data_IF_683976427715
#
_entry.id   IF_683976427715
#
_cell.length_a   1.000
_cell.length_b   1.000
_cell.length_c   1.000
_cell.angle_alpha   90.00
_cell.angle_beta   90.00
_cell.angle_gamma   90.00
#
_symmetry.space_group_name_H-M   'P 1'
#
loop_
_entity.id
_entity.type
_entity.pdbx_description
1 polymer ?
#
# COMPACT_ATOMS: atom_id res chain seq x y z
N UNK A 1 -23.30 43.19 -2.72
CA UNK A 1 -22.44 43.00 -3.77
C UNK A 1 -21.73 42.01 -2.83
N UNK A 2 -21.08 41.68 -1.47
CA UNK A 2 -20.57 41.17 -1.03
C UNK A 2 -21.21 40.04 -0.38
N UNK A 3 -22.71 39.76 -0.12
CA UNK A 3 -23.84 38.81 0.25
C UNK A 3 -23.24 37.80 -1.12
N UNK A 4 -23.65 38.44 -2.65
CA UNK A 4 -23.70 37.46 -3.26
C UNK A 4 -22.55 36.98 -4.29
N UNK A 5 -21.71 36.87 -3.55
CA UNK A 5 -20.10 35.99 -3.82
C UNK A 5 -20.08 35.29 -2.87
N UNK A 6 -19.88 35.58 -1.85
CA UNK A 6 -20.01 34.68 -0.63
C UNK A 6 -21.07 33.35 -0.87
N UNK A 7 -22.17 33.49 -1.14
CA UNK A 7 -23.18 32.61 -1.63
C UNK A 7 -22.85 32.03 -2.34
N UNK A 8 -22.05 32.49 -3.76
CA UNK A 8 -21.52 31.99 -5.35
C UNK A 8 -20.22 30.90 -4.26
N UNK A 9 -20.11 31.84 -3.62
CA UNK A 9 -18.37 30.61 -2.87
C UNK A 9 -19.05 29.47 -2.02
N UNK A 10 -20.18 29.71 -1.23
CA UNK A 10 -20.73 28.31 -0.44
C UNK A 10 -21.60 27.45 -1.27
N UNK A 11 -21.83 28.05 -2.53
CA UNK A 11 -22.28 26.97 -3.26
C UNK A 11 -21.76 26.60 -3.96
N UNK A 12 -20.56 26.83 -4.68
CA UNK A 12 -19.23 25.89 -5.20
C UNK A 12 -18.80 25.00 -3.74
N UNK A 13 -18.50 25.53 -3.15
CA UNK A 13 -17.72 24.55 -1.87
C UNK A 13 -18.91 23.64 -1.26
N UNK A 14 -19.86 23.44 -1.80
CA UNK A 14 -21.19 22.49 -1.69
C UNK A 14 -20.84 21.76 -2.89
N UNK A 15 -20.76 21.83 -3.68
CA UNK A 15 -20.90 21.19 -5.18
C UNK A 15 -19.57 20.47 -4.98
N UNK A 16 -18.57 20.86 -4.68
CA UNK A 16 -17.24 20.28 -4.35
C UNK A 16 -16.81 19.40 -3.19
N UNK A 17 -17.49 19.35 -2.31
CA UNK A 17 -17.94 18.54 -1.26
C UNK A 17 -18.66 17.08 -1.53
N UNK A 18 -19.37 17.44 -2.80
CA UNK A 18 -19.84 15.92 -3.21
C UNK A 18 -19.35 15.01 -4.33
N UNK A 19 -18.14 15.65 -4.35
CA UNK A 19 -16.99 14.77 -5.28
C UNK A 19 -16.06 13.63 -4.16
N UNK A 20 -16.42 14.11 -2.63
CA UNK A 20 -15.90 13.56 -1.71
C UNK A 20 -16.25 12.05 -1.49
N UNK A 21 -17.62 11.69 -2.12
CA UNK A 21 -17.73 10.11 -2.36
C UNK A 21 -18.06 10.10 -3.57
N UNK A 22 -17.58 10.60 -4.60
CA UNK A 22 -18.36 10.71 -5.83
C UNK A 22 -16.82 10.64 -7.06
N UNK A 23 -17.12 9.63 -8.23
CA UNK A 23 -16.16 10.28 -9.66
C UNK A 23 -15.97 11.28 -10.05
N UNK A 24 -14.49 11.94 -9.50
CA UNK A 24 -14.40 13.34 -10.32
C UNK A 24 -14.35 13.81 -11.82
N UNK A 25 -15.15 14.10 -12.71
CA UNK A 25 -14.84 14.43 -14.00
C UNK A 25 -13.38 15.18 -14.43
N UNK A 26 -12.69 14.26 -14.84
CA UNK A 26 -11.22 15.11 -15.49
C UNK A 26 -11.25 16.30 -15.50
N UNK A 27 -12.38 16.93 -16.38
CA UNK A 27 -12.36 18.45 -16.31
C UNK A 27 -12.99 19.45 -15.46
N UNK A 28 -12.87 18.96 -14.03
CA UNK A 28 -13.19 19.30 -12.79
C UNK A 28 -12.25 19.06 -11.88
N UNK A 29 -11.20 18.16 -12.12
CA UNK A 29 -9.99 17.60 -10.98
C UNK A 29 -9.10 18.75 -11.16
N UNK A 30 -8.89 19.64 -11.76
CA UNK A 30 -7.71 20.57 -11.46
C UNK A 30 -7.94 21.75 -10.16
N UNK A 31 -9.28 21.59 -10.81
CA UNK A 31 -10.35 23.06 -9.95
C UNK A 31 -11.06 22.37 -8.34
N UNK A 32 -10.79 20.98 -8.27
CA UNK A 32 -10.97 20.82 -7.11
C UNK A 32 -10.02 20.04 -6.40
N UNK A 33 -9.30 19.89 -6.92
CA UNK A 33 -7.88 19.59 -6.09
C UNK A 33 -7.12 21.17 -5.80
N UNK A 34 -7.38 22.36 -6.27
CA UNK A 34 -7.04 23.43 -5.47
C UNK A 34 -8.09 23.87 -4.22
N UNK A 35 -9.28 23.63 -4.48
CA UNK A 35 -10.09 23.66 -3.48
C UNK A 35 -9.41 22.84 -2.42
N UNK A 36 -8.79 21.93 -2.47
CA UNK A 36 -8.80 21.03 -1.15
C UNK A 36 -7.21 21.15 -0.66
N UNK A 37 -6.57 21.91 -1.55
CA UNK A 37 -5.37 22.92 -0.73
C UNK A 37 -5.46 23.87 -0.06
N UNK A 38 -6.60 24.93 -0.70
CA UNK A 38 -7.14 26.50 -0.14
C UNK A 38 -6.76 26.83 1.79
N UNK A 39 -6.98 25.56 2.66
CA UNK A 39 -6.96 25.57 3.70
C UNK A 39 -5.67 24.78 4.51
N UNK A 40 -4.67 25.24 3.52
CA UNK A 40 -2.96 24.10 4.59
C UNK A 40 -3.37 22.84 4.13
N UNK A 41 -3.92 22.12 2.96
CA UNK A 41 -4.28 21.05 2.79
C UNK A 41 -5.40 20.44 3.57
N UNK A 42 -6.52 21.17 4.78
CA UNK A 42 -7.57 20.12 5.33
C UNK A 42 -8.58 19.93 4.74
N UNK A 43 -8.40 19.80 3.16
CA UNK A 43 -9.19 18.66 2.64
C UNK A 43 -8.53 17.61 2.00
N UNK A 44 -7.49 17.46 1.63
CA UNK A 44 -7.14 16.26 1.83
C UNK A 44 -6.69 15.74 3.27
N UNK A 45 -6.87 16.34 4.61
CA UNK A 45 -6.62 15.80 5.47
C UNK A 45 -7.98 14.85 5.38
N UNK A 46 -8.85 15.74 5.68
CA UNK A 46 -10.42 15.19 5.44
C UNK A 46 -10.64 13.71 5.01
N UNK A 47 -10.39 14.06 3.65
CA UNK A 47 -10.33 12.70 2.55
C UNK A 47 -9.69 12.04 3.01
N UNK A 48 -8.39 11.73 3.52
CA UNK A 48 -7.30 10.82 4.46
C UNK A 48 -8.05 9.99 5.22
N UNK A 49 -8.95 11.46 6.39
CA UNK A 49 -9.43 10.47 7.64
C UNK A 49 -10.71 9.83 7.35
N UNK A 50 -11.77 9.75 6.13
CA UNK A 50 -12.47 9.46 6.10
C UNK A 50 -12.01 7.93 5.37
N UNK A 51 -11.33 7.63 4.57
CA UNK A 51 -10.70 6.32 3.84
C UNK A 51 -10.33 5.66 5.29
N UNK A 52 -9.35 6.46 6.20
CA UNK A 52 -9.06 5.46 7.21
C UNK A 52 -10.29 4.97 8.70
N UNK A 53 -11.42 5.97 8.24
CA UNK A 53 -12.59 5.44 9.34
C UNK A 53 -13.36 4.37 8.75
N UNK A 54 -13.52 4.35 6.97
CA UNK A 54 -14.04 3.38 6.30
C UNK A 54 -13.32 2.29 6.33
N UNK A 55 -11.55 1.77 6.42
CA UNK A 55 -11.24 0.92 6.85
C UNK A 55 -11.02 0.41 7.83
N UNK A 56 -11.25 1.05 8.55
CA UNK A 56 -11.65 0.58 10.42
C UNK A 56 -12.55 -0.30 10.83
N UNK A 57 -13.97 0.50 9.60
CA UNK A 57 -15.00 -0.61 9.84
C UNK A 57 -15.09 -2.11 9.24
N UNK A 58 -14.30 -2.26 8.04
CA UNK A 58 -13.73 -3.40 7.70
C UNK A 58 -12.72 -4.13 8.67
N UNK A 59 -12.76 -4.86 9.64
CA UNK A 59 -12.02 -6.08 10.30
C UNK A 59 -11.82 -7.06 9.54
N UNK A 60 -10.90 -6.90 8.95
CA UNK A 60 -10.10 -8.15 8.07
C UNK A 60 -9.06 -8.78 8.43
N UNK A 61 -8.80 -10.23 9.37
CA UNK A 61 -7.90 -11.08 9.77
C UNK A 61 -6.61 -10.95 9.33
N UNK A 62 -5.77 -11.11 10.22
CA UNK A 62 -4.23 -10.77 9.65
C UNK A 62 -3.71 -12.22 10.42
N UNK A 63 -4.39 -13.13 10.85
CA UNK A 63 -4.39 -14.22 11.60
C UNK A 63 -2.71 -15.02 11.55
N UNK A 64 -2.70 -15.12 10.12
CA UNK A 64 -1.78 -16.31 9.39
C UNK A 64 -0.07 -15.51 10.13
N UNK A 65 -0.36 -14.37 9.50
CA UNK A 65 0.78 -13.16 9.82
C UNK A 65 1.74 -12.97 11.19
N UNK A 66 0.21 -13.15 12.70
CA UNK A 66 0.62 -13.22 13.66
C UNK A 66 0.94 -14.48 14.12
N UNK A 67 1.18 -15.85 13.60
CA UNK A 67 1.37 -17.30 14.17
C UNK A 67 3.26 -17.14 14.47
N UNK A 68 3.12 -17.34 15.72
CA UNK A 68 4.65 -16.65 16.21
C UNK A 68 5.88 -17.04 15.41
N UNK A 69 5.88 -18.64 14.48
CA UNK A 69 7.01 -18.50 13.95
C UNK A 69 6.81 -17.66 12.25
N UNK A 70 5.87 -17.25 12.35
CA UNK A 70 5.91 -15.98 11.08
C UNK A 70 5.89 -14.79 11.32
N UNK A 71 5.90 -14.39 12.62
CA UNK A 71 6.12 -13.08 13.24
C UNK A 71 7.64 -12.63 12.46
N UNK A 72 8.52 -13.50 13.01
CA UNK A 72 9.81 -13.19 12.40
C UNK A 72 10.16 -12.49 10.84
N UNK A 73 9.10 -13.52 10.26
CA UNK A 73 9.57 -13.01 8.87
C UNK A 73 8.37 -11.57 8.39
N UNK A 74 8.13 -10.81 9.38
CA UNK A 74 7.36 -9.57 9.14
C UNK A 74 8.84 -8.33 9.52
N UNK A 75 8.87 -7.36 8.37
CA UNK A 75 9.28 -6.13 9.02
C UNK A 75 9.01 -5.04 9.79
N UNK A 76 7.95 -5.11 10.16
CA UNK A 76 7.32 -4.67 11.03
C UNK A 76 5.64 -4.87 11.39
N UNK A 77 5.83 -5.13 13.06
CA UNK A 77 4.71 -5.61 13.73
C UNK A 77 3.46 -5.04 13.75
N UNK A 78 3.15 -4.11 13.05
CA UNK A 78 2.18 -3.40 13.06
C UNK A 78 1.54 -2.94 11.24
N UNK A 79 2.43 -3.95 10.50
CA UNK A 79 2.08 -3.71 9.28
C UNK A 79 1.72 -5.57 8.37
N UNK A 80 1.02 -5.88 8.70
CA UNK A 80 0.64 -7.26 8.42
C UNK A 80 -0.21 -7.67 7.39
N UNK A 81 -0.04 -8.79 7.17
CA UNK A 81 -0.94 -9.11 5.55
C UNK A 81 -2.53 -9.72 5.77
N UNK A 82 -3.09 -9.19 5.78
CA UNK A 82 -4.41 -9.94 5.84
C UNK A 82 -4.66 -11.23 5.11
N UNK A 83 -5.31 -11.88 5.73
CA UNK A 83 -5.35 -13.21 5.93
C UNK A 83 -6.60 -13.66 4.19
N UNK A 84 -7.41 -12.96 3.46
CA UNK A 84 -8.25 -12.94 2.53
C UNK A 84 -7.39 -12.92 1.25
N UNK A 85 -6.32 -12.07 1.12
CA UNK A 85 -6.26 -11.43 -0.05
C UNK A 85 -4.35 -12.37 -0.18
N UNK A 86 -3.82 -12.05 0.90
CA UNK A 86 -2.21 -13.31 0.91
C UNK A 86 -2.21 -13.47 0.14
N UNK A 87 -0.42 -13.43 -0.45
CA UNK A 87 0.26 -14.56 -1.85
C UNK A 87 0.72 -15.57 -0.44
N UNK A 88 0.28 -16.75 -1.30
CA UNK A 88 0.99 -18.05 -0.35
C UNK A 88 1.97 -18.48 -1.09
N UNK A 89 2.72 -18.84 -0.91
CA UNK A 89 3.83 -19.74 -1.43
C UNK A 89 3.60 -21.31 -1.29
N UNK A 90 4.38 -22.39 -2.66
CA UNK A 90 4.14 -22.91 -2.13
C UNK A 90 4.69 -24.29 -1.49
N UNK A 91 4.01 -25.43 -0.61
CA UNK A 91 4.90 -26.32 0.20
C UNK A 91 5.88 -26.74 -0.38
N UNK A 92 6.97 -26.88 -0.13
CA UNK A 92 7.97 -27.85 -0.50
C UNK A 92 8.22 -29.16 0.91
N UNK A 93 7.79 -29.73 0.39
CA UNK A 93 8.05 -31.10 1.67
C UNK A 93 7.02 -31.16 2.98
N UNK A 94 5.19 -30.14 2.34
CA UNK A 94 4.35 -30.40 3.21
C UNK A 94 4.56 -29.16 4.82
N UNK A 95 5.44 -28.86 4.39
CA UNK A 95 5.54 -27.79 5.60
C UNK A 95 4.80 -26.24 5.45
N UNK A 96 3.78 -26.82 6.21
CA UNK A 96 3.16 -25.38 6.48
C UNK A 96 3.79 -24.05 6.66
N UNK A 97 4.78 -24.05 7.52
CA UNK A 97 5.81 -22.74 7.69
C UNK A 97 6.45 -22.19 6.86
N UNK A 98 6.48 -22.79 5.33
CA UNK A 98 7.21 -22.15 4.38
C UNK A 98 5.98 -21.33 3.48
N UNK A 99 4.60 -21.57 3.76
CA UNK A 99 4.11 -21.35 2.96
C UNK A 99 3.51 -19.49 2.75
N UNK A 100 4.22 -19.22 3.73
CA UNK A 100 4.17 -17.10 4.70
C UNK A 100 5.29 -16.63 4.17
N UNK A 101 4.58 -15.53 3.36
CA UNK A 101 5.56 -14.50 3.00
C UNK A 101 4.20 -12.91 3.22
N UNK A 102 5.13 -11.93 3.66
CA UNK A 102 4.29 -10.50 4.23
C UNK A 102 4.02 -10.35 2.50
N UNK A 103 2.90 -10.28 1.75
CA UNK A 103 2.71 -9.90 0.60
C UNK A 103 0.99 -9.57 0.26
N UNK A 104 0.24 -9.19 -0.09
CA UNK A 104 -0.93 -9.07 -0.36
C UNK A 104 -1.20 -8.78 -2.09
N UNK A 105 -2.27 -9.41 -2.74
CA UNK A 105 -2.62 -9.32 -3.91
C UNK A 105 -3.15 -7.28 -4.04
N UNK A 106 -3.70 -6.84 -5.11
CA UNK A 106 -4.27 -5.27 -4.84
C UNK A 106 -4.38 -5.57 -5.97
N UNK A 107 -5.89 -5.16 -6.10
CA UNK A 107 -6.35 -4.96 -7.58
C UNK A 107 -5.95 -3.73 -8.38
N UNK A 108 -6.52 -3.89 -9.84
CA UNK A 108 -5.95 -2.65 -10.67
C UNK A 108 -7.15 -1.76 -11.05
N UNK A 109 -7.20 -1.20 -11.95
CA UNK A 109 -8.61 -0.01 -12.23
C UNK A 109 -9.77 -1.20 -12.54
N UNK A 110 -9.71 -2.06 -13.73
CA UNK A 110 -10.25 -2.99 -14.07
C UNK A 110 -10.12 -4.67 -13.56
N UNK A 111 -8.83 -4.98 -13.47
CA UNK A 111 -8.56 -6.15 -13.56
C UNK A 111 -8.37 -6.52 -11.67
N UNK A 112 -9.06 -7.97 -10.99
CA UNK A 112 -8.37 -8.37 -9.60
C UNK A 112 -6.53 -8.56 -9.66
N UNK A 113 -6.64 -8.31 -8.95
CA UNK A 113 -4.68 -9.33 -8.24
C UNK A 113 -4.07 -9.13 -9.18
N UNK A 114 -4.04 -7.59 -9.97
CA UNK A 114 -2.95 -7.15 -10.89
C UNK A 114 -1.37 -6.74 -10.59
N UNK A 115 -1.45 -6.43 -9.16
CA UNK A 115 -0.48 -6.20 -8.27
C UNK A 115 -0.51 -7.32 -7.47
N UNK A 116 0.73 -7.18 -6.56
CA UNK A 116 1.51 -7.89 -5.24
C UNK A 116 2.75 -6.67 -4.82
N UNK A 117 1.58 -6.27 -3.57
CA UNK A 117 2.26 -5.31 -2.97
C UNK A 117 2.60 -6.01 -1.49
N UNK A 118 4.17 -5.69 -1.36
CA UNK A 118 4.95 -6.94 -0.66
C UNK A 118 5.94 -5.58 0.58
N UNK A 119 6.58 -6.03 1.82
CA UNK A 119 7.89 -5.73 2.38
C UNK A 119 8.95 -5.50 1.47
N UNK A 120 10.00 -4.95 1.50
CA UNK A 120 10.90 -5.40 0.96
C UNK A 120 11.72 -6.18 2.14
N UNK A 121 12.24 -7.02 1.17
CA UNK A 121 13.06 -8.32 1.50
C UNK A 121 14.16 -8.24 2.92
N UNK A 122 13.63 -8.81 4.34
CA UNK A 122 14.70 -8.97 4.97
C UNK A 122 15.60 -10.02 4.32
N UNK A 123 16.93 -10.24 5.13
CA UNK A 123 17.89 -11.61 5.35
C UNK A 123 17.25 -12.64 5.19
N UNK A 124 16.62 -12.83 6.19
CA UNK A 124 15.62 -14.21 6.52
C UNK A 124 14.56 -14.55 5.25
N UNK A 125 14.14 -13.35 4.61
CA UNK A 125 13.06 -13.84 3.87
C UNK A 125 13.07 -13.68 2.20
N UNK A 126 14.52 -13.19 2.03
CA UNK A 126 15.02 -13.11 0.43
C UNK A 126 15.08 -14.26 -0.11
N UNK A 127 15.23 -15.58 0.22
CA UNK A 127 14.48 -16.53 -0.67
C UNK A 127 12.94 -16.84 -0.55
N UNK A 128 12.25 -16.63 0.39
CA UNK A 128 10.88 -16.51 0.04
C UNK A 128 10.29 -15.56 -0.95
N UNK A 129 10.68 -14.21 -1.57
CA UNK A 129 10.59 -13.48 -2.01
C UNK A 129 10.83 -13.48 -3.40
N UNK A 130 12.00 -14.56 -3.32
CA UNK A 130 12.35 -14.78 -4.69
C UNK A 130 11.50 -15.96 -5.23
N UNK A 131 11.56 -16.99 -4.42
CA UNK A 131 10.06 -18.23 -4.96
C UNK A 131 9.19 -17.52 -5.36
N UNK A 132 8.34 -16.07 -4.45
CA UNK A 132 7.32 -15.52 -4.80
C UNK A 132 7.64 -15.08 -6.39
N UNK A 133 8.32 -14.37 -6.95
CA UNK A 133 8.55 -14.06 -8.16
C UNK A 133 8.50 -15.25 -9.17
N UNK A 134 9.07 -16.10 -9.21
CA UNK A 134 9.40 -17.48 -9.62
C UNK A 134 7.92 -17.96 -9.78
N UNK A 135 7.34 -18.64 -8.81
CA UNK A 135 5.71 -18.95 -8.13
C UNK A 135 4.49 -18.01 -9.14
N UNK A 136 4.85 -16.71 -9.02
CA UNK A 136 4.09 -15.66 -9.33
C UNK A 136 4.10 -15.32 -10.90
N UNK A 137 5.01 -15.69 -11.19
CA UNK A 137 5.29 -15.51 -12.99
C UNK A 137 5.42 -13.76 -13.27
N UNK A 138 6.39 -13.44 -12.15
CA UNK A 138 6.65 -12.02 -12.04
C UNK A 138 7.87 -11.00 -12.65
N UNK A 139 7.01 -10.93 -14.15
CA UNK A 139 8.07 -10.00 -15.01
C UNK A 139 8.36 -8.55 -14.83
N UNK A 140 7.96 -7.88 -13.36
CA UNK A 140 8.45 -6.51 -13.36
C UNK A 140 8.65 -6.08 -12.04
N UNK A 141 9.58 -5.82 -11.71
CA UNK A 141 9.87 -4.94 -10.02
C UNK A 141 9.74 -3.39 -10.00
N UNK A 142 8.75 -3.27 -9.28
CA UNK A 142 9.10 -1.77 -9.31
C UNK A 142 9.66 -1.62 -7.35
N UNK A 143 10.30 -0.84 -7.25
CA UNK A 143 10.92 -0.73 -5.90
C UNK A 143 10.86 0.89 -5.48
N UNK A 144 10.45 1.63 -4.53
CA UNK A 144 9.93 2.51 -4.46
C UNK A 144 10.27 3.20 -3.32
N UNK A 145 11.89 2.65 -2.65
CA UNK A 145 12.46 2.80 -1.90
C UNK A 145 13.82 3.04 -1.94
N UNK A 146 15.08 3.94 -1.46
CA UNK A 146 16.24 3.45 -1.64
C UNK A 146 16.73 2.52 -0.69
N UNK A 147 17.95 1.97 -0.64
CA UNK A 147 18.15 0.92 0.08
C UNK A 147 18.85 1.57 1.34
N UNK A 148 19.00 2.40 1.73
CA UNK A 148 19.71 3.34 3.05
C UNK A 148 18.69 4.74 2.91
N UNK A 149 18.07 5.09 4.02
CA UNK A 149 17.65 6.64 4.47
C UNK A 149 17.26 6.83 5.80
N UNK A 150 17.94 7.79 5.68
CA UNK A 150 18.67 8.59 6.70
C UNK A 150 19.36 7.71 7.93
N UNK A 151 20.23 7.28 7.45
CA UNK A 151 21.30 5.90 7.68
C UNK A 151 20.96 4.46 8.53
N UNK A 152 19.48 4.46 8.21
CA UNK A 152 18.77 3.30 8.30
C UNK A 152 18.17 2.26 6.87
N UNK A 153 18.94 1.09 7.43
CA UNK A 153 19.17 0.30 6.22
C UNK A 153 17.36 -0.01 5.94
N UNK A 154 16.78 0.17 4.89
CA UNK A 154 15.40 -0.34 4.40
C UNK A 154 15.25 -1.75 4.18
N UNK A 155 16.53 -1.54 3.14
CA UNK A 155 16.70 -3.07 2.25
C UNK A 155 18.07 -3.88 3.02
N UNK A 156 18.11 -5.32 2.42
CA UNK A 156 19.67 -5.83 2.68
C UNK A 156 19.83 -5.54 1.60
N UNK A 157 21.52 -5.20 2.13
CA UNK A 157 22.61 -5.30 1.04
C UNK A 157 22.92 -6.50 0.85
N UNK A 158 22.55 -6.90 -0.89
CA UNK A 158 23.76 -7.73 -1.14
C UNK A 158 25.17 -7.57 -1.39
N UNK A 159 25.93 -7.92 -0.30
CA UNK A 159 27.47 -6.89 -1.37
C UNK A 159 27.41 -8.05 -2.23
N UNK A 160 27.94 -7.67 -2.95
CA UNK A 160 28.47 -8.29 -4.45
C UNK A 160 29.96 -8.40 -3.62
N UNK A 161 30.07 -9.62 -3.83
CA UNK A 161 31.22 -10.13 -3.42
C UNK A 161 32.33 -10.34 -4.97
N UNK A 162 32.88 -8.92 -5.40
CA UNK A 162 33.91 -8.71 -6.66
C UNK A 162 35.00 -9.78 -5.62
N UNK A 163 35.22 -11.08 -6.05
CA UNK A 163 36.28 -11.37 -5.91
C UNK A 163 37.06 -10.69 -7.36
N UNK A 164 38.22 -9.82 -7.08
CA UNK A 164 39.00 -9.47 -7.85
C UNK A 164 40.44 -10.76 -7.91
N UNK A 165 40.45 -11.88 -9.08
CA UNK A 165 41.22 -12.36 -9.82
C UNK A 165 42.06 -11.25 -10.29
#
# INVERSE_FOLDING_TARGET
>A
NDSSIDNAAKILEKEYQEYDSKPIPIYRFPAYVAYLHKDSDFGFIRLFENICESSKANKFPASVAQIEYNQCKNRYVNILTYDHSRVKLSDIENNEKETYINANYIDGFEKANVYIATQGPMINTMNDFWKMIWEKDVSVLVMITNIKECGRVRYCEMKRRYKNE
#
